data_IF_247435407722
#
_entry.id   IF_247435407722
#
_cell.length_a   1.000
_cell.length_b   1.000
_cell.length_c   1.000
_cell.angle_alpha   90.00
_cell.angle_beta   90.00
_cell.angle_gamma   90.00
#
_symmetry.space_group_name_H-M   'P 1'
#
loop_
_entity.id
_entity.type
_entity.pdbx_description
1 polymer ?
#
# COMPACT_ATOMS: atom_id res chain seq x y z
N UNK A 1 -7.68 -27.38 -10.49
CA UNK A 1 -7.73 -26.55 -10.56
C UNK A 1 -9.10 -26.18 -11.00
N UNK A 2 -10.14 -26.23 -10.30
CA UNK A 2 -11.56 -26.06 -10.83
C UNK A 2 -11.87 -24.83 -11.58
N UNK A 3 -13.27 -24.99 -12.48
CA UNK A 3 -13.44 -24.16 -13.16
C UNK A 3 -14.10 -22.79 -11.91
N UNK A 4 -14.74 -23.11 -10.76
CA UNK A 4 -15.08 -22.34 -9.86
C UNK A 4 -13.77 -21.31 -9.37
N UNK A 5 -12.61 -21.92 -9.21
CA UNK A 5 -11.51 -21.11 -9.14
C UNK A 5 -11.09 -19.97 -9.93
N UNK A 6 -11.32 -20.20 -11.22
CA UNK A 6 -10.61 -19.14 -12.27
C UNK A 6 -12.09 -18.43 -12.19
N UNK A 7 -13.34 -18.36 -11.91
CA UNK A 7 -14.50 -17.60 -11.75
C UNK A 7 -13.72 -16.64 -11.00
N UNK A 8 -14.07 -16.83 -9.60
CA UNK A 8 -14.02 -15.97 -8.17
C UNK A 8 -12.93 -14.90 -8.79
N UNK A 9 -11.70 -15.25 -9.09
CA UNK A 9 -10.28 -14.75 -8.95
C UNK A 9 -10.64 -13.72 -10.15
N UNK A 10 -11.27 -13.94 -11.13
CA UNK A 10 -12.02 -12.96 -12.37
C UNK A 10 -12.95 -11.98 -11.61
N UNK A 11 -13.63 -12.42 -10.59
CA UNK A 11 -14.19 -11.20 -9.67
C UNK A 11 -13.41 -10.57 -9.36
N UNK A 12 -12.83 -10.65 -8.70
CA UNK A 12 -11.98 -10.21 -7.62
C UNK A 12 -10.95 -9.03 -8.46
N UNK A 13 -10.76 -9.38 -9.44
CA UNK A 13 -9.62 -8.62 -10.33
C UNK A 13 -10.82 -7.21 -10.93
N UNK A 14 -11.79 -7.59 -11.30
CA UNK A 14 -13.11 -6.85 -11.44
C UNK A 14 -13.00 -5.45 -10.68
N UNK A 15 -13.49 -6.15 -9.47
CA UNK A 15 -13.70 -5.68 -8.34
C UNK A 15 -12.75 -4.35 -7.75
N UNK A 16 -11.38 -4.92 -7.81
CA UNK A 16 -10.33 -4.27 -7.22
C UNK A 16 -9.90 -2.92 -8.66
N UNK A 17 -10.39 -3.40 -9.79
CA UNK A 17 -9.92 -2.47 -10.80
C UNK A 17 -10.67 -1.04 -10.49
N UNK A 18 -12.06 -1.63 -10.28
CA UNK A 18 -13.40 -0.58 -9.68
C UNK A 18 -13.16 0.38 -8.30
N UNK A 19 -12.60 -0.46 -7.64
CA UNK A 19 -12.01 0.44 -6.14
C UNK A 19 -10.58 1.00 -6.71
N UNK A 20 -9.80 0.86 -7.10
CA UNK A 20 -8.91 1.48 -7.73
C UNK A 20 -9.47 2.91 -8.71
N UNK A 21 -10.50 2.82 -9.30
CA UNK A 21 -10.71 3.96 -10.56
C UNK A 21 -11.31 4.67 -9.32
N UNK A 22 -12.19 3.99 -8.62
CA UNK A 22 -12.94 5.28 -7.13
C UNK A 22 -11.92 5.55 -6.66
N UNK A 23 -10.64 5.36 -6.31
CA UNK A 23 -9.89 5.73 -5.59
C UNK A 23 -9.21 6.98 -6.88
N UNK A 24 -8.71 6.37 -7.46
CA UNK A 24 -8.31 8.06 -8.78
C UNK A 24 -8.72 8.92 -8.73
N UNK A 25 -10.01 8.50 -8.54
CA UNK A 25 -11.49 9.56 -9.07
C UNK A 25 -11.22 10.14 -7.45
N UNK A 26 -11.17 9.59 -6.81
CA UNK A 26 -10.57 11.25 -5.37
C UNK A 26 -9.72 11.84 -5.38
N UNK A 27 -8.91 10.91 -5.85
CA UNK A 27 -6.96 12.01 -6.13
C UNK A 27 -7.39 12.87 -6.81
N UNK A 28 -7.98 12.60 -8.47
CA UNK A 28 -8.21 13.71 -8.93
C UNK A 28 -9.22 15.25 -8.80
N UNK A 29 -10.21 14.79 -7.30
CA UNK A 29 -10.74 16.18 -7.74
C UNK A 29 -9.90 16.96 -5.94
N UNK A 30 -8.45 16.38 -5.43
CA UNK A 30 -8.16 17.52 -4.04
C UNK A 30 -7.47 18.48 -5.45
N UNK A 31 -7.28 18.87 -4.99
CA UNK A 31 -6.21 20.62 -4.99
C UNK A 31 -4.87 19.84 -5.89
N UNK A 32 -4.11 20.68 -6.68
CA UNK A 32 -3.18 20.02 -7.39
C UNK A 32 -1.96 19.94 -6.95
N UNK A 33 -1.60 20.74 -6.14
CA UNK A 33 -0.29 20.45 -4.80
C UNK A 33 -0.54 18.91 -4.49
N UNK A 34 -1.63 18.75 -3.99
CA UNK A 34 -2.21 16.84 -3.67
C UNK A 34 -2.09 16.25 -4.35
N UNK A 35 -2.41 16.44 -5.31
CA UNK A 35 -2.43 15.49 -6.44
C UNK A 35 -0.80 15.18 -6.97
N UNK A 36 -0.14 16.27 -7.22
CA UNK A 36 1.62 16.20 -7.13
C UNK A 36 1.97 14.77 -6.02
N UNK A 37 1.81 15.78 -4.52
CA UNK A 37 2.58 15.03 -3.27
C UNK A 37 2.04 13.22 -3.06
N UNK A 38 0.70 13.45 -3.24
CA UNK A 38 -0.08 12.03 -3.51
C UNK A 38 0.99 11.19 -4.68
N UNK A 39 0.77 11.30 -6.16
CA UNK A 39 1.39 10.81 -7.00
C UNK A 39 3.53 10.46 -6.59
N UNK A 40 3.55 10.94 -5.66
CA UNK A 40 5.01 11.08 -5.32
C UNK A 40 5.08 9.92 -4.25
N UNK A 41 3.67 10.05 -3.17
CA UNK A 41 4.17 9.26 -2.13
C UNK A 41 3.78 7.24 -2.49
N UNK A 42 2.40 7.68 -3.29
CA UNK A 42 2.42 6.17 -4.26
C UNK A 42 3.85 5.49 -4.62
N UNK A 43 4.71 6.69 -5.67
CA UNK A 43 6.18 5.48 -5.90
C UNK A 43 7.06 5.36 -4.88
N UNK A 44 6.78 6.16 -3.88
CA UNK A 44 7.66 5.77 -2.76
C UNK A 44 7.55 4.48 -2.04
N UNK A 45 5.88 4.25 -1.95
CA UNK A 45 5.26 3.14 -0.89
C UNK A 45 5.65 1.80 -1.72
N UNK A 46 5.44 1.99 -3.54
CA UNK A 46 6.05 0.99 -4.15
C UNK A 46 7.04 0.26 -4.23
N UNK A 47 8.11 1.96 -3.82
CA UNK A 47 9.38 1.08 -4.22
C UNK A 47 9.91 0.68 -2.63
N UNK A 48 9.78 1.30 -1.90
CA UNK A 48 9.92 0.90 -0.10
C UNK A 48 8.89 -0.20 -0.07
N UNK A 49 7.77 -0.58 -0.12
CA UNK A 49 6.69 -2.00 0.42
C UNK A 49 6.81 -3.03 -0.67
N UNK A 50 7.72 -3.53 -0.72
CA UNK A 50 7.49 -4.97 -1.76
C UNK A 50 6.54 -5.71 -1.88
N UNK A 51 5.99 -5.84 -0.16
CA UNK A 51 4.91 -7.07 -0.05
C UNK A 51 3.63 -6.96 -0.70
N UNK A 52 3.24 -7.87 -1.48
CA UNK A 52 1.78 -8.12 -2.26
C UNK A 52 0.99 -6.85 -1.68
N UNK A 53 0.62 -5.81 -2.17
CA UNK A 53 -0.25 -5.04 -1.46
C UNK A 53 -1.33 -5.27 -2.42
N UNK A 54 -2.16 -6.47 -2.19
CA UNK A 54 -3.42 -7.18 -2.41
C UNK A 54 -4.49 -6.21 -1.30
N UNK A 55 -3.64 -5.70 -0.29
CA UNK A 55 -4.20 -4.87 0.64
C UNK A 55 -3.79 -3.29 0.38
N UNK A 56 -3.03 -3.33 -0.50
CA UNK A 56 -2.16 -1.92 -0.39
C UNK A 56 -3.43 -0.57 -0.68
N UNK A 57 -4.56 -0.84 -0.90
CA UNK A 57 -5.22 0.24 -0.97
C UNK A 57 -5.98 0.84 0.27
N UNK A 58 -5.35 0.13 1.67
CA UNK A 58 -5.85 0.66 3.10
C UNK A 58 -4.93 1.63 3.21
N UNK A 59 -3.30 1.41 3.35
CA UNK A 59 -2.83 2.92 3.49
C UNK A 59 -2.57 4.12 2.62
N UNK A 60 -2.96 3.36 1.35
CA UNK A 60 -3.35 4.86 0.23
C UNK A 60 -4.95 5.15 0.56
N UNK A 61 -5.73 4.91 1.00
CA UNK A 61 -7.05 4.95 1.20
C UNK A 61 -6.98 5.75 2.44
N UNK A 62 -6.30 5.17 3.56
CA UNK A 62 -6.00 6.53 4.71
C UNK A 62 -5.52 7.50 4.35
N UNK A 63 -4.41 8.00 3.63
CA UNK A 63 -3.33 8.94 2.66
C UNK A 63 -4.46 9.93 2.66
N UNK A 64 -5.35 9.21 1.54
CA UNK A 64 -6.64 10.11 0.59
C UNK A 64 -7.24 10.66 1.58
N UNK A 65 -7.99 9.85 2.80
CA UNK A 65 -8.99 10.20 3.32
C UNK A 65 -8.26 11.42 4.25
N UNK A 66 -6.78 11.41 4.69
CA UNK A 66 -6.54 12.43 5.57
C UNK A 66 -6.04 13.77 4.45
N UNK A 67 -5.90 13.95 3.26
CA UNK A 67 -5.77 14.92 2.35
C UNK A 67 -6.72 15.40 2.48
N UNK A 68 -8.32 14.36 1.89
CA UNK A 68 -9.27 15.06 1.62
C UNK A 68 -9.71 16.29 3.05
N UNK A 69 -9.53 15.68 3.83
CA UNK A 69 -9.84 16.47 5.25
C UNK A 69 -8.61 17.42 5.32
N UNK A 70 -7.70 17.87 4.87
CA UNK A 70 -6.47 18.66 5.14
C UNK A 70 -7.21 20.00 4.01
N UNK A 71 -7.29 19.30 2.71
CA UNK A 71 -8.14 20.41 1.71
C UNK A 71 -9.24 20.96 2.31
N UNK A 72 -10.12 20.65 2.86
CA UNK A 72 -11.34 20.65 3.34
C UNK A 72 -10.94 21.61 4.09
N UNK A 73 -10.15 21.27 5.00
CA UNK A 73 -9.89 22.22 6.03
C UNK A 73 -8.98 23.56 5.97
N UNK A 74 -8.46 23.38 4.23
CA UNK A 74 -8.21 24.84 3.66
C UNK A 74 -6.24 24.56 3.80
N UNK A 75 -5.74 23.45 4.31
CA UNK A 75 -4.33 23.50 4.74
C UNK A 75 -3.64 23.12 3.50
N UNK A 76 -2.40 23.62 2.86
CA UNK A 76 -1.66 23.32 2.04
C UNK A 76 -0.86 21.88 2.30
N UNK A 77 -0.47 21.31 1.39
CA UNK A 77 -0.09 19.53 1.12
C UNK A 77 0.93 19.20 2.12
N UNK A 78 1.76 20.34 2.42
CA UNK A 78 2.91 20.50 2.94
C UNK A 78 3.14 21.07 4.18
N UNK A 79 1.65 21.27 4.98
CA UNK A 79 1.37 21.28 6.38
C UNK A 79 1.27 20.06 6.90
N UNK A 80 0.24 19.02 5.78
CA UNK A 80 -0.52 17.56 6.01
C UNK A 80 0.58 16.83 6.53
N UNK A 81 1.37 17.05 5.38
CA UNK A 81 2.58 16.04 5.10
C UNK A 81 3.87 16.54 6.23
N UNK A 82 4.39 17.57 6.12
CA UNK A 82 5.63 18.20 6.55
C UNK A 82 5.95 18.18 4.92
N UNK A 83 7.56 18.86 4.91
CA UNK A 83 8.35 19.32 4.17
C UNK A 83 9.25 17.85 3.28
N UNK A 84 9.36 16.77 4.68
CA UNK A 84 9.82 15.70 4.39
C UNK A 84 8.99 14.28 3.98
N UNK A 85 8.50 14.41 3.20
CA UNK A 85 7.27 13.68 2.86
C UNK A 85 7.97 12.13 3.14
N UNK A 86 9.18 11.81 2.62
CA UNK A 86 9.61 10.18 3.02
C UNK A 86 9.20 9.96 4.40
N UNK A 87 9.81 10.84 5.56
CA UNK A 87 9.74 10.48 7.14
C UNK A 87 8.17 10.34 6.76
N UNK A 88 7.57 11.61 6.60
CA UNK A 88 5.92 11.34 6.40
C UNK A 88 5.35 9.45 6.28
N UNK A 89 5.51 9.07 5.31
CA UNK A 89 5.49 7.75 4.77
C UNK A 89 6.03 6.57 5.33
N UNK A 90 7.29 6.88 5.92
CA UNK A 90 7.86 5.88 6.93
C UNK A 90 7.82 5.82 8.19
N UNK A 91 6.70 6.78 9.01
CA UNK A 91 6.05 6.69 9.90
C UNK A 91 4.21 6.50 10.11
N UNK A 92 3.82 6.26 8.60
CA UNK A 92 2.56 5.54 8.51
C UNK A 92 3.02 3.99 8.23
N UNK A 93 3.96 4.00 7.89
CA UNK A 93 4.40 2.57 7.41
C UNK A 93 4.86 1.72 8.77
N UNK A 94 5.70 2.12 9.75
CA UNK A 94 5.95 1.94 11.21
C UNK A 94 5.06 1.47 11.94
N UNK A 95 3.94 2.25 11.66
CA UNK A 95 2.98 2.61 12.56
C UNK A 95 1.24 1.28 12.05
N UNK A 96 1.57 0.94 10.56
CA UNK A 96 0.64 -0.01 10.20
C UNK A 96 0.68 -1.16 10.83
N UNK A 97 0.26 -1.85 11.86
CA UNK A 97 0.35 -3.12 12.23
C UNK A 97 0.36 -4.50 11.01
N UNK A 98 -0.84 -4.22 9.92
CA UNK A 98 -1.03 -4.82 8.78
C UNK A 98 0.57 -4.75 8.17
N UNK A 99 1.39 -3.98 8.06
CA UNK A 99 2.89 -3.94 7.08
C UNK A 99 3.38 -4.70 8.25
N UNK A 100 3.34 -4.43 9.40
CA UNK A 100 4.24 -5.12 10.56
C UNK A 100 4.47 -6.73 10.06
N UNK A 101 2.98 -7.40 10.58
CA UNK A 101 2.33 -8.58 10.47
C UNK A 101 2.80 -9.56 9.53
N UNK A 102 2.42 -8.93 8.02
CA UNK A 102 2.41 -8.84 6.88
C UNK A 102 4.32 -9.51 6.28
N UNK A 103 4.96 -8.55 6.58
CA UNK A 103 6.56 -8.49 6.60
C UNK A 103 7.59 -9.68 7.63
N UNK A 104 6.74 -9.64 8.80
CA UNK A 104 7.35 -10.52 10.17
C UNK A 104 6.99 -12.23 9.22
N UNK A 105 5.55 -12.29 8.89
CA UNK A 105 5.18 -13.82 8.17
C UNK A 105 6.10 -14.33 7.09
N UNK A 106 6.06 -13.12 5.95
CA UNK A 106 7.32 -13.45 4.94
C UNK A 106 8.50 -13.68 5.32
N UNK A 107 9.45 -12.86 5.95
CA UNK A 107 10.61 -13.08 6.65
C UNK A 107 10.69 -14.55 7.51
N UNK A 108 9.80 -14.69 7.88
CA UNK A 108 9.60 -16.25 8.58
C UNK A 108 9.80 -17.37 8.10
N UNK A 109 8.85 -16.97 6.84
CA UNK A 109 8.77 -18.07 5.81
C UNK A 109 9.82 -18.46 5.03
N UNK A 110 10.62 -17.25 4.79
CA UNK A 110 11.75 -17.45 3.29
C UNK A 110 12.93 -18.08 4.13
N UNK A 111 12.88 -17.53 5.75
CA UNK A 111 13.90 -18.20 6.22
C UNK A 111 13.90 -19.62 6.71
N UNK A 112 13.08 -19.68 7.19
CA UNK A 112 12.19 -21.61 7.22
C UNK A 112 12.57 -22.20 5.67
N UNK A 113 11.98 -21.73 4.70
CA UNK A 113 12.22 -22.33 3.36
C UNK A 113 13.94 -22.08 3.33
N UNK A 114 14.83 -21.34 3.43
CA UNK A 114 16.01 -21.12 3.28
C UNK A 114 16.92 -22.18 4.31
N UNK A 115 16.20 -22.09 5.77
CA UNK A 115 17.13 -23.77 6.94
C UNK A 115 16.76 -24.77 6.20
N UNK A 116 15.68 -24.99 6.01
CA UNK A 116 15.27 -26.62 5.31
C UNK A 116 15.84 -27.12 3.99
N UNK A 117 16.13 -26.35 3.00
CA UNK A 117 17.01 -26.51 1.86
C UNK A 117 18.12 -26.22 2.73
N UNK A 118 18.73 -25.70 3.32
CA UNK A 118 20.37 -26.28 4.06
C UNK A 118 20.54 -27.78 4.20
N UNK A 119 19.74 -27.62 5.47
CA UNK A 119 19.74 -28.65 6.02
C UNK A 119 19.40 -30.67 5.06
N UNK A 120 18.32 -30.48 4.14
CA UNK A 120 18.11 -31.26 3.02
C UNK A 120 19.63 -31.68 2.07
N UNK A 121 20.53 -30.42 2.07
CA UNK A 121 21.49 -30.31 1.35
C UNK A 121 22.72 -31.04 2.44
N UNK A 122 22.64 -31.38 3.91
CA UNK A 122 23.75 -31.77 4.69
C UNK A 122 23.67 -33.13 4.63
N UNK A 123 22.74 -34.00 4.40
CA UNK A 123 22.23 -35.46 4.30
C UNK A 123 22.32 -35.93 2.85
#
# INVERSE_FOLDING_TARGET
MRIQDIKMKFQDIIEGKKEWRAHMARVKALPQDYQIVYKEIQKYLFKVCPVELTEGTGVLSGIIDLFEEGAASGKGVLEVTGRDVAAFCDGLITDSKTYIDIYQESVDEEVNKAMKKAMDKTK
#
